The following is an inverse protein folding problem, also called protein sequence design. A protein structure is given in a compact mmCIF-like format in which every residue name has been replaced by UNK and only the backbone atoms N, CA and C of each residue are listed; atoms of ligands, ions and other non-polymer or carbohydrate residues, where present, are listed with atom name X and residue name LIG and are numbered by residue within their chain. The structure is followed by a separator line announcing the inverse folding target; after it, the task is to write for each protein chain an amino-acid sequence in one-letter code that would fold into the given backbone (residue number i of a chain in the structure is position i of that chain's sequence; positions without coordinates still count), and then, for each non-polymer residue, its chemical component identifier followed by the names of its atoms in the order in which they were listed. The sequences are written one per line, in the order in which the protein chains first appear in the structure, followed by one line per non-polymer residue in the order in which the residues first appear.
data_IF_994663855909
#
_entry.id   IF_994663855909
#
_cell.length_a   1.000
_cell.length_b   1.000
_cell.length_c   1.000
_cell.angle_alpha   90.00
_cell.angle_beta   90.00
_cell.angle_gamma   90.00
#
_symmetry.space_group_name_H-M   'P 1'
#
loop_
_entity.id
_entity.type
_entity.pdbx_description
1 polymer ?
#
# COMPACT_ATOMS: atom_id res chain seq x y z
N UNK A 1 10.05 -7.68 -16.62
CA UNK A 1 10.42 -7.26 -15.70
C UNK A 1 11.52 -6.30 -15.53
N UNK A 2 11.40 -4.88 -15.43
CA UNK A 2 11.58 -3.41 -15.39
C UNK A 2 13.08 -3.41 -14.38
N UNK A 3 14.37 -2.87 -14.31
CA UNK A 3 14.87 -2.97 -13.53
C UNK A 3 15.03 -1.17 -13.83
N UNK A 4 15.75 -0.40 -12.38
CA UNK A 4 15.76 0.97 -12.21
C UNK A 4 17.06 1.02 -11.41
N UNK A 5 16.87 2.75 -11.04
CA UNK A 5 18.05 3.17 -9.78
C UNK A 5 17.69 2.22 -8.56
N UNK A 6 18.62 2.52 -7.47
CA UNK A 6 18.21 1.73 -6.33
C UNK A 6 17.37 2.62 -5.53
N UNK A 7 16.37 2.01 -5.63
CA UNK A 7 15.28 3.15 -4.69
C UNK A 7 15.00 2.47 -3.44
N UNK A 8 14.95 3.03 -2.56
CA UNK A 8 15.14 3.14 -1.15
C UNK A 8 13.79 3.51 -0.07
N UNK A 9 13.20 2.95 0.32
CA UNK A 9 12.32 3.10 1.41
C UNK A 9 13.13 3.82 3.11
N UNK A 10 13.10 5.32 3.36
CA UNK A 10 13.62 5.95 4.33
C UNK A 10 12.93 5.45 5.65
N UNK A 11 11.37 5.55 5.40
CA UNK A 11 10.47 5.52 6.40
C UNK A 11 9.32 5.32 6.22
N UNK A 12 8.46 4.76 7.04
CA UNK A 12 6.65 4.09 7.04
C UNK A 12 5.61 4.31 7.87
N UNK A 13 5.25 5.36 7.92
CA UNK A 13 4.13 6.49 9.18
C UNK A 13 2.62 5.83 8.41
N UNK A 14 1.73 4.92 9.17
CA UNK A 14 0.69 4.31 9.19
C UNK A 14 -0.42 4.56 10.02
N UNK A 15 -1.50 5.95 9.08
CA UNK A 15 -2.76 6.02 10.37
C UNK A 15 -4.17 5.24 9.57
N UNK A 16 -4.03 4.11 10.53
CA UNK A 16 -5.04 3.31 10.58
C UNK A 16 -6.33 4.56 11.31
N UNK A 17 -8.00 3.48 10.28
CA UNK A 17 -9.04 4.41 11.14
C UNK A 17 -9.53 4.59 12.69
N UNK A 18 -9.72 5.17 13.22
CA UNK A 18 -9.80 5.60 14.53
C UNK A 18 -10.60 4.84 15.12
N UNK A 19 -11.57 3.86 14.63
CA UNK A 19 -12.78 3.18 15.17
C UNK A 19 -12.41 1.75 14.65
N UNK A 20 -12.30 0.74 15.57
CA UNK A 20 -11.86 -0.74 15.64
C UNK A 20 -13.12 -1.04 15.53
N UNK A 21 -13.81 -2.27 14.50
CA UNK A 21 -15.09 -2.91 14.72
C UNK A 21 -14.38 -4.44 14.47
N UNK A 22 -14.70 -5.00 15.73
CA UNK A 22 -14.77 -6.75 15.34
C UNK A 22 -15.75 -6.76 14.54
N UNK A 23 -15.30 -8.06 13.80
CA UNK A 23 -16.01 -9.01 13.21
C UNK A 23 -17.09 -10.14 13.99
N UNK A 24 -16.93 -10.34 14.89
CA UNK A 24 -17.06 -11.79 15.54
C UNK A 24 -18.64 -10.99 16.08
N UNK A 25 -19.83 -11.48 15.92
CA UNK A 25 -21.01 -11.35 16.30
C UNK A 25 -21.57 -9.87 15.34
N UNK A 26 -21.07 -9.99 14.09
CA UNK A 26 -21.22 -8.97 13.21
C UNK A 26 -21.48 -10.19 11.75
N UNK A 27 -20.64 -10.83 11.36
CA UNK A 27 -20.92 -11.80 10.33
C UNK A 27 -20.63 -13.27 10.89
N UNK A 28 -21.14 -14.20 10.41
CA UNK A 28 -20.75 -15.68 10.58
C UNK A 28 -19.25 -16.48 11.56
N UNK A 29 -19.39 -16.87 12.00
CA UNK A 29 -17.98 -17.43 12.36
C UNK A 29 -17.50 -18.45 11.29
N UNK A 30 -17.80 -18.41 10.37
CA UNK A 30 -17.62 -19.18 8.69
C UNK A 30 -16.52 -17.85 8.53
N UNK A 31 -17.24 -16.83 7.97
CA UNK A 31 -17.00 -16.37 7.15
C UNK A 31 -15.40 -15.15 7.86
N UNK A 32 -15.64 -15.16 8.74
CA UNK A 32 -14.59 -14.93 9.85
C UNK A 32 -13.32 -15.66 9.31
N UNK A 33 -13.70 -17.29 9.69
CA UNK A 33 -12.56 -18.02 9.46
C UNK A 33 -12.01 -17.96 7.96
N UNK A 34 -12.87 -17.63 6.87
CA UNK A 34 -12.24 -17.83 5.44
C UNK A 34 -11.83 -16.44 4.90
N UNK A 35 -12.24 -15.55 5.55
CA UNK A 35 -11.32 -13.87 5.28
C UNK A 35 -9.70 -14.12 6.46
N UNK A 36 -10.09 -14.65 7.37
CA UNK A 36 -9.08 -14.21 8.62
C UNK A 36 -8.83 -13.28 9.25
N UNK A 37 -9.88 -12.15 8.88
CA UNK A 37 -9.77 -11.18 9.55
C UNK A 37 -10.65 -11.00 10.17
N UNK A 38 -10.30 -10.69 11.53
CA UNK A 38 -11.06 -10.77 13.57
C UNK A 38 -11.33 -9.10 13.21
N UNK A 39 -10.80 -8.04 13.09
CA UNK A 39 -11.13 -6.48 13.12
C UNK A 39 -10.88 -5.72 11.73
N UNK A 40 -11.53 -4.92 11.36
CA UNK A 40 -10.99 -3.92 10.81
C UNK A 40 -11.26 -2.48 11.87
N UNK A 41 -9.97 -1.78 10.82
CA UNK A 41 -9.84 0.01 11.13
C UNK A 41 -10.98 0.58 10.47
N UNK A 42 -11.92 1.31 10.42
CA UNK A 42 -12.63 2.47 9.89
C UNK A 42 -12.25 3.77 10.49
N UNK A 43 -12.97 4.95 9.32
CA UNK A 43 -12.19 5.88 9.57
C UNK A 43 -13.83 7.52 9.73
N UNK A 44 -13.78 7.97 10.80
CA UNK A 44 -14.91 8.88 10.93
C UNK A 44 -14.22 10.22 10.39
N UNK A 45 -12.72 10.53 10.54
CA UNK A 45 -12.42 11.24 9.50
C UNK A 45 -12.10 11.52 8.56
N UNK A 46 -12.36 12.96 7.38
CA UNK A 46 -11.93 12.42 6.00
C UNK A 46 -10.44 12.22 5.55
N UNK A 47 -10.24 11.59 4.27
CA UNK A 47 -8.97 11.38 4.03
C UNK A 47 -8.04 12.12 4.18
N UNK A 48 -8.01 13.26 4.14
CA UNK A 48 -7.18 14.54 4.16
C UNK A 48 -6.48 14.43 5.88
N UNK A 49 -7.55 14.42 6.71
CA UNK A 49 -7.15 14.62 7.98
C UNK A 49 -6.50 13.12 8.42
N UNK A 50 -7.23 12.25 8.34
CA UNK A 50 -6.20 10.72 8.58
C UNK A 50 -4.87 10.87 7.70
N UNK A 51 -4.49 11.21 6.29
CA UNK A 51 -3.26 11.49 5.95
C UNK A 51 -2.08 12.28 6.56
N UNK A 52 -3.05 13.28 6.93
CA UNK A 52 -2.11 14.43 7.74
C UNK A 52 -1.48 13.90 9.30
N UNK A 53 -2.46 12.44 9.82
CA UNK A 53 -1.57 11.98 10.61
C UNK A 53 -0.11 11.68 10.37
N UNK A 54 -0.08 10.48 9.37
CA UNK A 54 1.13 9.58 9.07
C UNK A 54 2.38 10.83 8.26
N UNK A 55 1.53 11.70 7.58
CA UNK A 55 2.25 13.05 6.41
C UNK A 55 3.06 13.62 7.98
N UNK A 56 2.57 14.72 8.90
CA UNK A 56 3.23 15.15 9.92
C UNK A 56 4.08 14.17 10.33
N UNK A 57 4.25 12.83 10.81
CA UNK A 57 5.24 12.24 11.70
C UNK A 57 6.22 11.42 10.22
N UNK A 58 5.96 11.55 9.01
CA UNK A 58 6.82 11.40 8.14
C UNK A 58 7.56 12.62 7.71
N UNK A 59 7.44 14.12 7.48
CA UNK A 59 7.39 14.88 8.13
C UNK A 59 8.70 15.38 9.17
N UNK A 60 8.44 14.93 9.85
CA UNK A 60 9.31 15.30 11.21
C UNK A 60 10.32 14.33 11.32
N UNK A 61 9.85 13.17 10.53
CA UNK A 61 11.17 11.82 10.19
C UNK A 61 12.48 12.59 9.37
N UNK A 62 11.86 13.16 8.43
CA UNK A 62 12.98 13.71 7.33
C UNK A 62 13.59 15.01 7.55
N UNK A 63 13.27 15.62 8.47
CA UNK A 63 13.72 16.93 9.29
C UNK A 63 14.91 16.40 10.23
N UNK A 64 14.34 15.12 10.91
CA UNK A 64 15.61 14.66 11.48
C UNK A 64 16.98 14.24 10.84
N UNK A 65 16.43 13.43 10.05
CA UNK A 65 17.49 12.83 8.80
C UNK A 65 18.07 14.08 8.42
N UNK A 66 17.82 14.86 8.05
CA UNK A 66 18.36 16.05 7.14
C UNK A 66 17.73 15.69 5.68
N UNK A 67 16.65 15.38 5.32
CA UNK A 67 15.99 14.79 3.94
C UNK A 67 14.86 15.90 3.31
N UNK A 68 15.02 16.78 2.37
CA UNK A 68 14.69 17.76 1.64
C UNK A 68 13.47 16.81 0.79
N UNK A 69 12.44 17.44 1.23
CA UNK A 69 10.68 16.85 0.38
C UNK A 69 11.13 17.76 -1.07
N UNK A 70 11.43 16.93 -2.15
CA UNK A 70 10.90 17.42 -3.66
C UNK A 70 9.75 17.24 -4.10
N UNK A 71 9.27 16.04 -3.66
CA UNK A 71 7.81 16.15 -4.27
C UNK A 71 6.88 15.53 -3.20
N UNK A 72 5.32 15.36 -3.45
CA UNK A 72 4.18 14.65 -3.37
C UNK A 72 3.91 13.66 -3.70
N UNK A 73 3.69 12.69 -4.35
CA UNK A 73 2.77 11.72 -4.77
C UNK A 73 1.36 11.04 -4.35
N UNK A 74 0.28 11.27 -4.21
CA UNK A 74 -0.60 11.26 -3.48
C UNK A 74 -1.11 9.50 -4.20
N UNK A 75 -1.44 8.51 -3.87
CA UNK A 75 -1.97 7.28 -4.32
C UNK A 75 -3.38 6.72 -3.59
N UNK A 76 -4.47 7.44 -4.01
CA UNK A 76 -5.72 7.14 -3.55
C UNK A 76 -7.22 7.43 -4.79
N UNK A 77 -8.46 6.46 -4.04
CA UNK A 77 -9.01 6.82 -4.85
C UNK A 77 -10.41 7.24 -4.83
N UNK A 78 -10.33 7.72 -3.14
CA UNK A 78 -10.81 8.30 -2.34
C UNK A 78 -11.08 9.53 -1.58
N UNK A 79 -10.33 10.55 -2.39
CA UNK A 79 -10.19 11.52 -1.99
C UNK A 79 -11.50 12.43 -2.29
N UNK A 80 -11.81 13.52 -1.13
CA UNK A 80 -12.96 14.46 -1.14
C UNK A 80 -13.72 14.80 -2.29
N UNK A 81 -12.67 15.46 -2.62
CA UNK A 81 -12.06 16.50 -4.02
C UNK A 81 -11.73 15.98 -4.96
N UNK A 82 -12.44 16.21 -6.10
CA UNK A 82 -12.23 15.85 -7.76
C UNK A 82 -11.00 16.50 -7.92
N UNK A 83 -11.12 18.00 -7.82
CA UNK A 83 -9.52 18.96 -7.80
C UNK A 83 -10.24 20.07 -6.60
N UNK A 84 -8.74 20.50 -6.34
CA UNK A 84 -7.31 20.07 -6.40
C UNK A 84 -6.89 18.75 -6.24
N UNK A 85 -5.80 17.94 -6.43
CA UNK A 85 -5.85 17.14 -6.38
C UNK A 85 -5.05 16.73 -4.56
N UNK A 86 -5.36 15.91 -4.17
CA UNK A 86 -4.91 15.82 -2.55
C UNK A 86 -3.65 16.08 -2.35
N UNK A 87 -2.59 15.66 -3.27
CA UNK A 87 -0.96 15.30 -3.06
C UNK A 87 -0.62 17.13 -3.02
N UNK A 88 -1.52 18.20 -3.77
CA UNK A 88 -1.25 19.74 -3.62
C UNK A 88 -1.74 20.13 -2.77
N UNK A 89 -3.18 19.79 -1.74
CA UNK A 89 -3.40 19.82 -0.73
C UNK A 89 -2.38 19.58 1.00
N UNK A 90 -2.18 18.58 0.88
CA UNK A 90 -1.10 17.95 1.48
C UNK A 90 0.25 18.66 1.28
N UNK A 91 0.87 19.19 0.02
CA UNK A 91 1.86 19.69 0.10
C UNK A 91 1.93 21.06 0.92
N UNK A 92 1.13 21.87 0.29
CA UNK A 92 0.47 22.85 1.27
C UNK A 92 0.52 22.77 2.32
N UNK A 93 -0.24 22.11 2.96
CA UNK A 93 -0.38 21.83 4.34
C UNK A 93 0.80 21.08 5.20
N UNK A 94 1.59 20.56 4.84
CA UNK A 94 3.29 20.17 5.46
C UNK A 94 3.93 21.20 4.96
N UNK A 95 3.09 22.35 4.83
CA UNK A 95 4.29 23.91 4.22
C UNK A 95 5.68 23.41 3.28
N UNK A 96 5.40 22.99 2.56
CA UNK A 96 6.59 22.48 1.32
C UNK A 96 6.17 23.50 0.47
N UNK A 97 7.48 23.97 -0.61
CA UNK A 97 7.62 24.98 -1.19
C UNK A 97 6.66 24.76 -2.51
N UNK A 98 5.78 26.03 -3.19
CA UNK A 98 5.16 25.87 -4.32
C UNK A 98 5.56 25.43 -5.53
N UNK A 99 6.78 25.33 -5.47
CA UNK A 99 7.41 24.79 -6.58
C UNK A 99 7.86 23.28 -6.61
N UNK A 100 7.32 22.76 -5.57
CA UNK A 100 6.98 21.15 -5.79
C UNK A 100 5.94 20.27 -6.34
N UNK A 101 6.85 19.72 -6.77
CA UNK A 101 5.39 18.80 -7.77
C UNK A 101 4.62 17.95 -6.92
N UNK A 102 3.69 17.88 -7.12
CA UNK A 102 2.79 17.23 -6.27
C UNK A 102 1.63 16.70 -7.60
N UNK A 103 1.27 15.64 -7.46
CA UNK A 103 -0.12 14.79 -8.31
C UNK A 103 -0.27 13.30 -7.61
N UNK A 104 -1.44 13.28 -7.84
CA UNK A 104 -2.34 11.62 -7.49
C UNK A 104 -2.06 10.84 -8.79
N UNK A 105 -2.28 9.55 -8.10
CA UNK A 105 -2.30 8.56 -9.08
C UNK A 105 -3.04 7.83 -8.23
N UNK A 106 -3.93 6.82 -9.55
CA UNK A 106 -5.26 6.06 -9.23
C UNK A 106 -4.64 4.53 -9.68
N UNK A 107 -4.30 3.30 -8.88
CA UNK A 107 -4.57 1.72 -9.35
C UNK A 107 -5.21 1.02 -8.13
N UNK A 108 -6.46 1.74 -7.50
CA UNK A 108 -6.48 0.89 -6.19
C UNK A 108 -5.78 0.13 -5.11
N UNK A 109 -6.04 -0.84 -5.32
CA UNK A 109 -5.31 -2.12 -4.28
C UNK A 109 -3.77 -2.53 -5.05
N UNK A 110 -3.80 -1.81 -6.19
CA UNK A 110 -2.31 -2.87 -6.57
C UNK A 110 -1.54 -1.26 -6.54
N UNK A 111 -1.82 -0.33 -6.23
CA UNK A 111 -1.11 1.57 -6.31
C UNK A 111 0.23 1.41 -5.74
N UNK A 112 0.25 0.52 -4.64
CA UNK A 112 1.43 1.52 -3.70
C UNK A 112 2.89 0.32 -4.89
N UNK A 113 3.02 -0.70 -5.06
CA UNK A 113 4.38 -0.55 -5.86
C UNK A 113 4.11 0.22 -7.44
N UNK A 114 2.96 0.27 -8.08
CA UNK A 114 3.29 1.39 -9.05
C UNK A 114 3.56 2.78 -8.80
N UNK A 115 3.11 3.16 -7.59
CA UNK A 115 3.47 4.55 -6.90
C UNK A 115 5.21 4.56 -6.28
N UNK A 116 5.40 3.48 -6.03
CA UNK A 116 7.24 3.28 -5.14
C UNK A 116 8.22 3.89 -6.87
N UNK A 117 7.45 2.48 -7.46
CA UNK A 117 8.18 2.73 -8.75
C UNK A 117 7.91 4.62 -9.64
N UNK A 118 6.70 5.35 -9.48
CA UNK A 118 6.80 6.85 -10.20
C UNK A 118 7.41 7.70 -9.18
N UNK A 119 7.74 7.44 -7.26
CA UNK A 119 8.11 8.24 -6.36
C UNK A 119 9.83 7.88 -6.50
N UNK A 120 10.39 6.77 -6.85
CA UNK A 120 11.90 6.45 -6.76
C UNK A 120 12.36 7.17 -8.06
N UNK A 121 11.55 6.98 -9.07
CA UNK A 121 12.09 7.98 -10.57
C UNK A 121 12.01 9.14 -10.40
N UNK A 122 11.38 9.44 -9.80
CA UNK A 122 10.88 10.99 -9.26
C UNK A 122 11.89 11.75 -8.31
N UNK A 123 12.21 10.60 -7.07
CA UNK A 123 13.45 11.32 -6.38
C UNK A 123 14.93 11.18 -6.89
N UNK A 124 15.12 10.34 -7.45
CA UNK A 124 16.20 9.76 -8.60
C UNK A 124 16.71 11.64 -9.49
N UNK A 125 15.56 11.91 -10.07
CA UNK A 125 15.53 13.01 -11.22
C UNK A 125 15.86 14.47 -10.30
N UNK A 126 15.50 14.31 -9.09
CA UNK A 126 15.37 15.81 -8.07
C UNK A 126 16.23 15.44 -7.41
N UNK A 127 17.27 14.21 -6.95
CA UNK A 127 18.13 14.39 -5.76
C UNK A 127 17.87 14.55 -4.60
N UNK A 128 16.25 14.52 -4.35
CA UNK A 128 15.74 14.52 -3.25
C UNK A 128 14.68 13.62 -2.92
N UNK A 129 14.34 13.79 -1.48
CA UNK A 129 13.36 12.34 -1.06
C UNK A 129 11.92 13.02 -1.52
N UNK A 130 10.74 11.80 -1.63
CA UNK A 130 9.40 12.07 -2.13
C UNK A 130 8.87 11.79 -1.28
N UNK A 131 7.70 12.22 -0.80
CA UNK A 131 7.13 11.50 -0.05
C UNK A 131 5.40 11.25 -0.66
N UNK A 132 5.66 9.81 -0.34
CA UNK A 132 4.75 9.15 -1.22
C UNK A 132 3.37 8.82 0.27
N UNK A 133 2.16 9.69 -0.55
CA UNK A 133 0.96 8.92 0.32
C UNK A 133 0.41 8.31 -0.53
N UNK A 134 -0.04 7.11 0.33
CA UNK A 134 -1.32 5.86 0.06
C UNK A 134 -1.88 4.96 1.06
N UNK A 135 -3.13 5.22 0.38
CA UNK A 135 -4.16 5.03 1.13
C UNK A 135 -5.33 5.41 1.12
N UNK A 136 -7.29 5.03 1.63
CA UNK A 136 -8.42 5.15 1.40
C UNK A 136 -8.91 5.18 2.46
N UNK A 137 -10.39 6.07 2.66
CA UNK A 137 -11.11 5.84 3.23
C UNK A 137 -12.07 5.26 2.81
N UNK A 138 -11.95 3.93 2.16
CA UNK A 138 -13.23 2.73 1.08
C UNK A 138 -14.00 2.13 1.95
N UNK A 139 -14.55 1.94 3.26
CA UNK A 139 -15.45 1.88 3.88
C UNK A 139 -16.77 2.64 3.65
N UNK A 140 -16.66 3.92 3.39
CA UNK A 140 -17.65 4.68 2.80
C UNK A 140 -18.29 4.61 1.50
N UNK A 141 -17.65 3.82 0.43
CA UNK A 141 -17.90 3.38 -0.60
C UNK A 141 -18.44 2.20 -0.67
N UNK A 142 -18.52 1.36 0.18
CA UNK A 142 -19.07 0.38 0.92
C UNK A 142 -20.72 0.09 1.05
N UNK A 143 -21.18 -0.66 -0.15
CA UNK A 143 -23.37 -0.53 0.01
C UNK A 143 -23.34 -1.11 1.02
N UNK A 144 -24.74 -0.67 1.83
CA UNK A 144 -25.51 -0.77 3.34
C UNK A 144 -25.93 -2.08 3.27
N UNK A 145 -25.95 -2.93 1.98
CA UNK A 145 -26.36 -4.27 1.39
C UNK A 145 -25.48 -5.87 1.60
N UNK A 146 -23.96 -4.72 1.53
CA UNK A 146 -23.12 -5.66 1.20
C UNK A 146 -22.02 -5.96 2.49
N UNK A 147 -22.71 -7.18 3.01
CA UNK A 147 -22.32 -7.57 4.43
C UNK A 147 -20.50 -8.35 4.16
N UNK A 148 -20.47 -8.38 3.08
CA UNK A 148 -19.40 -9.28 3.28
C UNK A 148 -18.27 -8.53 2.71
N UNK A 149 -18.57 -7.24 1.94
CA UNK A 149 -17.39 -5.88 1.59
C UNK A 149 -17.33 -5.52 2.91
N UNK A 150 -18.52 -5.07 3.18
CA UNK A 150 -18.25 -4.31 4.33
C UNK A 150 -17.63 -5.12 6.47
N UNK A 151 -17.46 -6.57 5.75
CA UNK A 151 -16.63 -7.33 7.24
C UNK A 151 -14.94 -6.81 6.33
N UNK A 152 -14.55 -7.05 5.42
CA UNK A 152 -13.00 -6.88 4.85
C UNK A 152 -12.89 -5.53 5.25
N UNK A 153 -13.42 -4.44 4.20
CA UNK A 153 -12.95 -2.92 3.81
C UNK A 153 -12.50 -2.00 4.82
N UNK A 154 -11.14 -1.78 5.24
CA UNK A 154 -11.16 -0.91 6.60
C UNK A 154 -10.53 0.54 5.37
N UNK A 155 -9.89 1.09 6.67
CA UNK A 155 -9.46 2.40 6.41
C UNK A 155 -7.76 2.65 6.82
N UNK A 156 -7.53 2.87 5.84
CA UNK A 156 -5.81 3.59 6.12
C UNK A 156 -5.58 4.53 5.30
N UNK A 157 -4.79 5.61 5.66
CA UNK A 157 -3.80 6.34 5.21
C UNK A 157 -2.40 6.27 5.21
N UNK A 158 -1.57 6.17 4.64
CA UNK A 158 0.05 6.01 4.81
C UNK A 158 1.22 6.95 4.17
N UNK A 159 2.03 7.18 5.01
CA UNK A 159 3.20 8.05 4.62
C UNK A 159 4.41 7.59 4.47
N UNK A 160 5.89 7.57 3.20
CA UNK A 160 6.48 6.57 3.28
C UNK A 160 7.32 7.83 2.41
N UNK A 161 8.79 7.68 2.98
CA UNK A 161 9.53 8.73 2.60
C UNK A 161 10.30 7.78 0.86
N UNK A 162 10.91 8.44 0.17
CA UNK A 162 11.18 7.58 -0.92
C UNK A 162 12.67 7.94 -1.74
N UNK A 163 13.96 7.41 -1.25
CA UNK A 163 14.95 7.72 -2.22
C UNK A 163 15.16 7.23 -3.30
N UNK A 164 16.03 7.60 -3.98
CA UNK A 164 16.67 6.72 -4.88
C UNK A 164 17.88 7.30 -5.30
N UNK A 165 19.13 6.34 -5.39
CA UNK A 165 20.34 6.38 -5.91
C UNK A 165 20.92 5.80 -7.38
N UNK A 166 21.88 6.44 -7.43
CA UNK A 166 22.46 6.16 -9.14
C UNK A 166 23.79 5.18 -8.42
N UNK A 167 24.20 4.65 -9.08
CA UNK A 167 25.40 3.81 -8.76
C UNK A 167 25.17 2.27 -8.84
N UNK A 168 26.23 1.87 -8.24
CA UNK A 168 26.76 0.08 -7.99
C UNK A 168 25.82 -0.58 -6.86
N UNK A 169 25.05 0.09 -6.12
CA UNK A 169 23.70 -0.67 -5.10
C UNK A 169 22.76 -1.62 -6.18
N UNK A 170 22.09 -2.52 -5.03
CA UNK A 170 21.33 -3.08 -5.54
C UNK A 170 20.36 -2.36 -6.48
N UNK A 171 20.21 -2.92 -7.42
CA UNK A 171 18.99 -2.28 -8.26
C UNK A 171 17.99 -2.62 -7.93
N UNK A 172 16.64 -1.57 -8.04
CA UNK A 172 15.28 -1.73 -7.50
C UNK A 172 14.92 -2.45 -9.22
N UNK A 173 13.46 -3.36 -8.93
CA UNK A 173 13.00 -4.30 -10.40
C UNK A 173 11.66 -4.33 -9.43
N UNK A 174 11.09 -3.95 -10.97
CA UNK A 174 9.41 -4.05 -10.74
C UNK A 174 8.74 -4.62 -12.04
N UNK A 175 7.72 -5.56 -12.05
CA UNK A 175 6.72 -6.29 -12.84
C UNK A 175 5.38 -5.30 -12.60
N UNK A 176 4.62 -5.23 -13.77
CA UNK A 176 3.61 -4.90 -14.18
C UNK A 176 2.58 -5.72 -14.48
N UNK A 177 1.05 -5.99 -14.42
CA UNK A 177 0.11 -6.16 -15.21
C UNK A 177 -1.08 -5.09 -15.19
N UNK A 178 -1.96 -5.18 -16.26
CA UNK A 178 -3.09 -4.24 -16.16
C UNK A 178 -3.80 -4.84 -17.08
N UNK A 179 -5.10 -4.78 -17.24
CA UNK A 179 -6.48 -5.35 -18.11
C UNK A 179 -7.32 -4.61 -17.40
N UNK A 180 -8.06 -4.25 -18.35
CA UNK A 180 -9.71 -3.49 -18.01
C UNK A 180 -10.63 -5.08 -17.47
N UNK A 181 -11.07 -5.00 -16.74
CA UNK A 181 -12.13 -5.82 -16.09
C UNK A 181 -12.78 -5.25 -14.73
N UNK A 182 -14.04 -5.42 -14.62
CA UNK A 182 -15.69 -5.08 -13.86
C UNK A 182 -15.77 -5.52 -12.40
N UNK A 183 -15.05 -6.67 -12.67
CA UNK A 183 -15.64 -7.71 -11.64
C UNK A 183 -14.91 -7.14 -10.27
N UNK A 184 -14.17 -6.13 -10.49
CA UNK A 184 -14.00 -5.38 -8.96
C UNK A 184 -14.02 -3.98 -9.34
N UNK A 185 -15.21 -3.21 -9.25
CA UNK A 185 -15.24 -1.79 -9.68
C UNK A 185 -15.89 -0.95 -8.87
N UNK A 186 -15.52 0.47 -8.88
CA UNK A 186 -16.47 1.31 -8.00
C UNK A 186 -16.87 2.24 -9.34
N UNK A 187 -18.12 2.89 -9.20
CA UNK A 187 -18.65 3.68 -10.41
C UNK A 187 -18.61 5.44 -9.55
N UNK A 188 -18.84 6.02 -10.67
CA UNK A 188 -19.08 7.80 -10.22
C UNK A 188 -20.02 7.47 -8.65
N UNK A 189 -20.63 7.19 -8.55
CA UNK A 189 -21.82 7.11 -7.48
C UNK A 189 -22.52 5.99 -6.94
N UNK A 190 -21.93 4.83 -7.69
CA UNK A 190 -22.37 3.76 -6.99
C UNK A 190 -21.25 2.84 -5.34
N UNK A 191 -21.87 2.13 -5.05
CA UNK A 191 -20.88 1.26 -4.40
C UNK A 191 -19.75 0.55 -4.81
N UNK A 192 -18.91 0.39 -3.89
CA UNK A 192 -17.87 -0.44 -4.21
C UNK A 192 -18.81 -2.11 -4.62
N UNK A 193 -18.37 -2.86 -5.84
CA UNK A 193 -18.73 -4.41 -6.50
C UNK A 193 -17.69 -5.09 -6.74
N UNK A 194 -17.54 -6.01 -5.85
CA UNK A 194 -16.70 -7.78 -5.87
C UNK A 194 -17.50 -8.76 -6.45
N UNK A 195 -16.83 -9.07 -7.71
CA UNK A 195 -16.79 -10.55 -7.63
C UNK A 195 -15.68 -11.37 -7.26
N UNK A 196 -16.42 -11.83 -5.91
CA UNK A 196 -14.67 -12.67 -5.39
C UNK A 196 -13.74 -13.97 -5.89
N UNK A 197 -14.64 -14.61 -6.63
CA UNK A 197 -14.57 -15.75 -7.52
C UNK A 197 -13.90 -15.08 -8.60
N UNK A 198 -13.79 -14.32 -9.37
CA UNK A 198 -13.30 -13.64 -10.42
C UNK A 198 -11.87 -13.23 -9.58
N UNK A 199 -11.93 -12.29 -8.59
CA UNK A 199 -10.77 -11.54 -8.24
C UNK A 199 -9.69 -12.36 -7.78
N UNK A 200 -9.97 -14.38 -7.22
CA UNK A 200 -9.78 -15.07 -6.93
C UNK A 200 -8.91 -15.78 -8.13
N UNK A 201 -9.80 -16.49 -8.76
CA UNK A 201 -9.19 -16.37 -10.12
C UNK A 201 -8.25 -15.82 -11.05
N UNK A 202 -8.42 -14.73 -10.82
CA UNK A 202 -7.14 -13.59 -11.70
C UNK A 202 -5.86 -13.70 -10.61
N UNK A 203 -5.87 -14.13 -9.41
CA UNK A 203 -4.92 -14.45 -8.53
C UNK A 203 -4.20 -15.11 -8.74
N UNK A 204 -4.92 -16.71 -8.91
CA UNK A 204 -4.17 -17.80 -9.09
C UNK A 204 -3.69 -18.22 -10.69
N UNK A 205 -4.19 -17.45 -11.66
CA UNK A 205 -4.00 -16.97 -12.93
C UNK A 205 -3.54 -16.79 -13.32
N UNK A 206 -2.71 -15.57 -12.67
CA UNK A 206 -2.21 -14.09 -13.77
C UNK A 206 -1.12 -13.76 -12.24
N UNK A 207 -1.44 -13.91 -11.60
CA UNK A 207 -0.79 -12.88 -10.18
C UNK A 207 0.57 -13.73 -9.69
N UNK A 208 -0.23 -15.41 -9.53
CA UNK A 208 0.73 -15.77 -9.12
C UNK A 208 2.05 -16.32 -10.02
N UNK A 209 1.95 -16.84 -11.47
CA UNK A 209 2.73 -16.67 -12.19
C UNK A 209 3.75 -15.47 -12.82
N UNK A 210 3.43 -14.41 -12.55
CA UNK A 210 3.95 -13.33 -12.82
C UNK A 210 5.17 -13.41 -11.25
N UNK A 211 4.09 -13.29 -10.29
CA UNK A 211 5.07 -13.11 -8.90
C UNK A 211 6.21 -14.26 -9.23
N UNK A 212 6.34 -15.58 -9.45
CA UNK A 212 7.12 -16.51 -9.63
C UNK A 212 8.31 -16.39 -10.69
N UNK A 213 7.62 -15.62 -12.21
CA UNK A 213 8.96 -15.00 -12.82
C UNK A 213 9.75 -13.98 -11.93
N UNK A 214 8.97 -13.11 -11.54
CA UNK A 214 9.46 -11.91 -10.79
C UNK A 214 10.82 -12.52 -9.55
N UNK A 215 9.66 -13.37 -8.58
CA UNK A 215 11.10 -13.79 -7.77
C UNK A 215 11.95 -14.39 -8.62
N UNK A 216 12.24 -14.99 -9.20
CA UNK A 216 13.12 -15.96 -10.20
C UNK A 216 14.24 -14.96 -10.52
N UNK A 217 13.83 -13.72 -10.97
CA UNK A 217 14.65 -12.85 -12.03
C UNK A 217 15.17 -11.39 -10.91
N UNK A 218 14.11 -11.31 -10.03
CA UNK A 218 14.62 -9.82 -8.87
C UNK A 218 15.39 -10.27 -7.74
N UNK A 219 16.23 -11.37 -7.84
CA UNK A 219 17.30 -11.76 -6.93
C UNK A 219 16.59 -11.70 -5.72
N UNK A 220 17.74 -12.19 -4.64
CA UNK A 220 17.62 -12.50 -3.04
C UNK A 220 16.41 -11.53 -2.59
N UNK A 221 15.69 -11.35 -1.51
CA UNK A 221 15.01 -10.60 -0.36
C UNK A 221 14.70 -11.23 0.76
N UNK A 222 14.54 -10.47 1.79
CA UNK A 222 14.25 -11.00 2.76
C UNK A 222 13.07 -11.00 3.53
N UNK A 223 11.53 -10.09 2.92
CA UNK A 223 10.54 -10.37 2.93
C UNK A 223 9.78 -10.21 2.79
N UNK A 224 8.72 -10.93 2.02
CA UNK A 224 7.09 -11.15 1.17
C UNK A 224 6.23 -9.75 1.85
N UNK A 225 5.65 -8.80 0.91
CA UNK A 225 5.06 -8.00 1.63
C UNK A 225 3.59 -7.90 0.71
N UNK A 226 2.69 -8.62 0.53
CA UNK A 226 1.53 -8.68 -0.17
C UNK A 226 0.29 -7.95 0.00
N UNK A 227 -0.12 -7.05 -0.55
CA UNK A 227 -1.53 -6.42 -0.41
C UNK A 227 -2.40 -7.22 0.47
N UNK A 228 -2.55 -7.08 1.75
CA UNK A 228 -3.91 -7.99 2.25
C UNK A 228 -5.11 -8.18 1.97
N UNK A 229 -5.16 -8.72 0.66
CA UNK A 229 -6.76 -8.85 0.22
C UNK A 229 -7.26 -10.25 1.10
N UNK A 230 -6.77 -11.17 1.53
CA UNK A 230 -7.65 -12.21 2.13
C UNK A 230 -6.91 -12.90 2.89
N UNK A 231 -6.40 -13.91 3.93
CA UNK A 231 -5.64 -14.09 4.77
C UNK A 231 -5.56 -15.90 4.21
N UNK A 232 -6.28 -16.63 3.84
CA UNK A 232 -6.71 -17.95 2.69
C UNK A 232 -5.99 -17.17 1.94
N UNK A 233 -6.29 -16.50 1.07
CA UNK A 233 -5.83 -16.59 -0.31
C UNK A 233 -4.42 -15.93 -0.23
N UNK A 234 -4.07 -15.30 0.83
CA UNK A 234 -2.03 -14.81 0.47
C UNK A 234 -1.55 -16.24 1.36
N UNK A 235 -1.69 -16.90 2.16
CA UNK A 235 -0.96 -18.35 2.71
C UNK A 235 -0.88 -18.98 1.39
N UNK A 236 -2.50 -19.88 0.68
CA UNK A 236 -2.40 -20.20 -0.50
C UNK A 236 -1.37 -19.46 -1.59
N UNK A 237 -1.10 -18.59 -1.98
CA UNK A 237 -0.62 -17.62 -2.67
C UNK A 237 1.25 -18.07 -2.36
N UNK A 238 1.60 -17.73 -0.91
CA UNK A 238 2.64 -17.78 -0.27
C UNK A 238 3.52 -19.36 -0.13
N UNK A 239 2.49 -20.30 0.21
CA UNK A 239 2.85 -21.32 -0.30
C UNK A 239 3.32 -21.89 -1.49
N UNK A 240 2.11 -21.42 -2.51
CA UNK A 240 3.07 -21.73 -4.28
C UNK A 240 3.85 -21.40 -4.83
N UNK A 241 4.20 -20.01 -4.02
CA UNK A 241 5.60 -19.24 -4.26
C UNK A 241 6.96 -19.46 -3.57
N UNK A 242 6.58 -20.66 -2.28
CA UNK A 242 7.41 -20.83 -1.58
C UNK A 242 8.03 -19.59 -0.58
N UNK A 243 7.49 -18.88 -0.35
CA UNK A 243 7.80 -17.66 0.50
C UNK A 243 7.34 -17.60 1.60
N UNK A 244 6.50 -18.58 2.30
CA UNK A 244 5.83 -18.42 3.53
C UNK A 244 6.55 -17.96 4.60
N UNK A 245 7.63 -18.15 5.06
CA UNK A 245 8.23 -17.77 6.06
C UNK A 245 9.21 -16.54 5.91
N UNK A 246 8.96 -15.81 4.74
CA UNK A 246 9.23 -14.55 4.46
C UNK A 246 8.12 -13.41 4.33
N UNK A 247 6.90 -14.44 4.44
CA UNK A 247 5.56 -13.73 4.32
C UNK A 247 5.16 -12.62 5.52
N UNK A 248 5.28 -11.08 5.06
CA UNK A 248 4.07 -10.50 6.68
C UNK A 248 2.97 -10.21 6.29
N UNK A 249 2.10 -10.14 7.49
CA UNK A 249 0.96 -9.98 7.44
C UNK A 249 0.69 -8.63 8.61
N UNK A 250 -0.49 -8.26 8.41
CA UNK A 250 -1.05 -7.27 9.17
C UNK A 250 -2.82 -7.71 8.96
N UNK A 251 -3.07 -7.97 8.05
CA UNK A 251 -4.64 -8.32 7.79
C UNK A 251 -5.73 -8.46 9.20
N UNK A 252 -5.03 -9.50 9.98
CA UNK A 252 -6.34 -10.10 10.85
C UNK A 252 -6.60 -8.87 11.62
N UNK A 253 -5.79 -7.63 12.17
CA UNK A 253 -5.72 -6.82 13.45
C UNK A 253 -6.29 -5.48 11.99
N UNK A 254 -6.38 -5.41 10.93
CA UNK A 254 -6.84 -4.27 10.05
C UNK A 254 -7.78 -4.41 9.03
N UNK A 255 -7.78 -5.31 8.77
CA UNK A 255 -9.08 -5.51 7.57
C UNK A 255 -8.20 -5.19 6.43
N UNK A 256 -9.02 -5.27 4.98
CA UNK A 256 -8.62 -4.84 4.05
C UNK A 256 -8.70 -3.56 3.77
N UNK A 257 -7.26 -2.69 4.04
CA UNK A 257 -7.26 -1.63 3.59
C UNK A 257 -6.34 -0.96 2.23
N UNK A 258 -6.65 -1.87 1.37
CA UNK A 258 -6.58 -1.45 -0.20
C UNK A 258 -5.01 -1.71 -0.61
N UNK A 259 -4.57 -0.40 -0.93
CA UNK A 259 -3.06 -0.60 -1.38
C UNK A 259 -2.14 -0.06 0.26
N UNK A 260 -2.33 0.92 0.74
CA UNK A 260 -2.33 0.82 2.14
C UNK A 260 -2.18 -0.24 3.31
N UNK A 261 -2.37 -1.36 2.73
CA UNK A 261 -2.01 -2.68 3.25
C UNK A 261 -0.63 -3.08 3.34
N UNK A 262 -0.09 -2.59 2.31
CA UNK A 262 1.52 -3.09 2.19
C UNK A 262 2.23 -2.05 3.19
N UNK A 263 1.96 -0.55 2.83
CA UNK A 263 2.95 -0.11 3.87
C UNK A 263 2.77 0.22 5.11
N UNK A 264 1.42 -0.09 5.64
CA UNK A 264 0.89 -0.61 6.91
C UNK A 264 1.61 -2.17 7.34
N UNK A 265 1.55 -2.78 6.62
CA UNK A 265 2.11 -3.89 7.26
C UNK A 265 3.49 -4.07 7.80
N UNK A 266 4.23 -3.23 6.92
CA UNK A 266 5.82 -2.65 6.65
C UNK A 266 6.10 -1.68 8.13
N UNK A 267 5.31 -0.79 8.37
CA UNK A 267 5.05 0.20 9.54
C UNK A 267 4.83 -1.02 10.69
N UNK A 268 3.71 -1.95 10.74
CA UNK A 268 3.61 -2.62 12.39
C UNK A 268 4.21 -3.96 12.00
N UNK A 269 4.95 -4.63 11.26
CA UNK A 269 6.19 -5.43 11.61
C UNK A 269 7.28 -4.86 12.27
N UNK A 270 7.88 -3.08 11.60
CA UNK A 270 8.87 -2.50 12.10
C UNK A 270 9.06 -2.76 13.93
N UNK A 271 7.49 -2.79 14.23
CA UNK A 271 7.58 -2.44 15.46
C UNK A 271 7.82 -4.32 16.44
N UNK A 272 7.73 -4.87 15.51
CA UNK A 272 8.32 -6.42 16.09
C UNK A 272 9.34 -6.89 15.59
N UNK A 273 10.05 -6.60 14.44
CA UNK A 273 11.12 -6.92 13.87
C UNK A 273 12.20 -6.01 13.83
N UNK A 274 13.34 -5.45 13.62
CA UNK A 274 14.18 -5.20 12.78
C UNK A 274 14.19 -5.18 10.99
N UNK A 275 13.58 -4.19 10.21
CA UNK A 275 13.44 -4.20 8.93
C UNK A 275 14.23 -3.56 8.38
N UNK A 276 15.53 -2.89 8.98
CA UNK A 276 16.71 -2.16 8.61
C UNK A 276 17.49 -2.92 7.72
N UNK A 277 18.13 -2.17 6.68
CA UNK A 277 19.44 -2.93 5.81
C UNK A 277 18.16 -3.87 4.67
N UNK A 278 16.46 -4.23 4.87
CA UNK A 278 16.37 -5.17 4.43
C UNK A 278 16.06 -5.29 3.01
N UNK A 279 16.09 -5.93 2.08
CA UNK A 279 15.10 -5.78 1.08
C UNK A 279 13.99 -6.47 0.99
N UNK A 280 13.15 -6.38 0.09
CA UNK A 280 11.69 -6.45 0.89
C UNK A 280 10.90 -6.65 -1.02
N UNK A 281 10.26 -7.36 -1.29
CA UNK A 281 9.41 -8.04 -2.16
C UNK A 281 7.83 -7.43 -1.85
N UNK A 282 7.69 -6.49 -2.99
CA UNK A 282 6.18 -6.20 -2.68
C UNK A 282 5.41 -6.49 -3.25
N UNK A 283 3.99 -6.65 -3.05
CA UNK A 283 3.33 -7.40 -4.40
C UNK A 283 1.64 -6.83 -4.26
N UNK A 284 0.92 -5.84 -4.63
CA UNK A 284 0.03 -5.11 -5.35
C UNK A 284 -0.99 -5.85 -6.29
N UNK A 285 -2.20 -6.33 -5.98
CA UNK A 285 -3.10 -6.70 -7.30
C UNK A 285 -4.89 -6.43 -6.65
N UNK A 286 -5.23 -6.29 -7.79
CA UNK A 286 -6.81 -5.85 -7.23
C UNK A 286 -7.27 -5.39 -9.10
N UNK A 287 -8.19 -4.38 -8.65
CA UNK A 287 -8.92 -3.83 -9.37
C UNK A 287 -8.30 -3.81 -10.90
N UNK A 288 -8.90 -3.56 -11.51
CA UNK A 288 -8.53 -3.38 -13.00
C UNK A 288 -8.81 -4.10 -13.88
N UNK A 289 -8.58 -5.55 -14.42
CA UNK A 289 -7.75 -6.42 -12.85
C UNK A 289 -6.20 -5.90 -13.25
N UNK A 290 -5.67 -5.42 -12.28
CA UNK A 290 -4.43 -4.96 -12.64
C UNK A 290 -3.40 -5.62 -11.14
N UNK A 291 -2.25 -5.51 -11.28
CA UNK A 291 -0.78 -6.17 -10.43
C UNK A 291 0.33 -5.96 -10.74
N UNK A 292 1.10 -5.36 -9.63
CA UNK A 292 2.53 -4.67 -9.30
C UNK A 292 3.17 -5.42 -8.55
N UNK A 293 4.37 -6.15 -8.70
CA UNK A 293 5.73 -6.44 -7.65
C UNK A 293 6.74 -5.17 -7.44
N UNK A 294 7.27 -5.05 -6.50
CA UNK A 294 8.37 -4.16 -6.49
C UNK A 294 9.80 -4.98 -5.32
N UNK A 295 10.76 -4.71 -6.09
CA UNK A 295 11.72 -4.99 -5.18
C UNK A 295 12.81 -4.16 -4.61
N UNK A 296 12.32 -3.59 -3.80
CA UNK A 296 13.27 -2.70 -3.31
C UNK A 296 14.27 -2.45 -1.67
N UNK A 297 14.82 -1.69 -1.38
CA UNK A 297 15.09 -1.77 -0.15
C UNK A 297 14.70 -0.72 0.87
N UNK A 298 14.76 -0.95 2.20
CA UNK A 298 15.03 -0.17 3.47
C UNK A 298 15.64 0.13 3.80
N UNK A 299 15.91 1.57 4.16
CA UNK A 299 17.88 2.07 4.84
C UNK A 299 17.66 1.66 5.95
N UNK A 300 19.08 1.88 6.44
CA UNK A 300 19.90 1.20 7.35
C UNK A 300 19.15 2.32 8.88
N UNK A 301 18.47 3.30 8.26
CA UNK A 301 17.97 3.97 9.56
C UNK A 301 16.33 3.72 8.81
N UNK A 302 15.77 2.98 8.54
CA UNK A 302 14.49 2.92 8.42
C UNK A 302 13.55 3.15 9.58
N UNK A 303 12.86 4.10 9.70
CA UNK A 303 11.73 4.05 10.87
C UNK A 303 10.67 3.92 10.55
N UNK A 304 9.63 3.51 11.52
CA UNK A 304 8.23 3.26 11.38
C UNK A 304 7.40 3.47 12.12
N UNK A 305 6.05 3.96 12.46
CA UNK A 305 5.10 4.15 13.65
C UNK A 305 3.57 3.95 12.66
N UNK A 306 3.12 3.05 13.56
CA UNK A 306 1.38 3.07 13.10
C UNK A 306 0.78 4.03 14.15
N UNK A 307 -0.18 5.08 14.27
CA UNK A 307 -1.11 5.62 14.95
C UNK A 307 -2.42 4.92 15.21
N UNK A 308 -2.00 4.79 16.58
CA UNK A 308 -3.98 3.80 16.47
C UNK A 308 -4.99 4.82 18.02
#
# INVERSE_FOLDING_TARGET
MITTRHIVLEGGFAAPGDICEENAGRVSPEAVAATGFKYRRVSSMPVFELAMKAVSAAKEDADGKGLEIGAVVAATFSAEDRFPALSVRIASAAGLKTEVPAFDIQMACSAYPYAVYVAGNLAADLGKAVLLVDGDVQSRLVGGGDAAAAMVMGDTLTATLVRAFDGDGAKSAFSFLSSYDTALFCGESGPISMDGFKVFSFVAAKVKPMLAQFIAESGPFDRFVPHQANMYMLRQLAKGLGVESKMLLSGEEYGNVGSASIPLTLAASAAKEDLRSKRVLLAGFGAGFSAAAAAVSLSDTFSAKVFV
#
